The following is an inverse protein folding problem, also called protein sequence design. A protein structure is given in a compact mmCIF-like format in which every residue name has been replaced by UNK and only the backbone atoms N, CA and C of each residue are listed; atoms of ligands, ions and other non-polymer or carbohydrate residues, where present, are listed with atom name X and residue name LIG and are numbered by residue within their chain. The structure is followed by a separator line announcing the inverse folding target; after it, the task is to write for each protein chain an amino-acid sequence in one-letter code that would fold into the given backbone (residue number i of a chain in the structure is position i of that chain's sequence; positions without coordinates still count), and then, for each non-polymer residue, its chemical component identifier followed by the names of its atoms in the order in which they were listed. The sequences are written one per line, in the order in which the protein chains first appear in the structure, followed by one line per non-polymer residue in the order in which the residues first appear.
data_IF_371164782972
#
_entry.id   IF_371164782972
#
_cell.length_a   1.000
_cell.length_b   1.000
_cell.length_c   1.000
_cell.angle_alpha   90.00
_cell.angle_beta   90.00
_cell.angle_gamma   90.00
#
_symmetry.space_group_name_H-M   'P 1'
#
loop_
_entity.id
_entity.type
_entity.pdbx_description
1 polymer ?
#
# COMPACT_ATOMS: atom_id res chain seq x y z
N UNK A 1 75.53 -5.24 20.27
CA UNK A 1 74.04 -4.75 20.92
C UNK A 1 73.04 -4.46 19.89
N UNK A 2 72.15 -5.69 19.47
CA UNK A 2 71.40 -5.46 18.80
C UNK A 2 69.87 -4.71 19.08
N UNK A 3 69.55 -3.93 18.96
CA UNK A 3 68.30 -3.08 19.18
C UNK A 3 66.97 -3.72 18.82
N UNK A 4 66.24 -5.02 19.04
CA UNK A 4 64.90 -5.20 18.41
C UNK A 4 63.98 -4.14 19.26
N UNK A 5 63.17 -3.58 17.64
CA UNK A 5 62.43 -3.11 17.58
C UNK A 5 60.81 -3.26 17.50
N UNK A 6 60.87 -3.52 18.37
CA UNK A 6 58.66 -4.13 18.29
C UNK A 6 57.71 -3.45 17.97
N UNK A 7 57.10 -3.87 16.78
CA UNK A 7 55.64 -3.19 15.70
C UNK A 7 54.77 -3.59 16.62
N UNK A 8 54.26 -2.60 17.65
CA UNK A 8 52.82 -3.23 18.07
C UNK A 8 51.37 -2.75 16.96
N UNK A 9 51.44 -3.88 16.38
CA UNK A 9 49.93 -3.46 15.41
C UNK A 9 48.78 -3.67 16.43
N UNK A 10 48.53 -2.25 16.33
CA UNK A 10 47.29 -1.84 16.53
C UNK A 10 45.97 -2.52 15.64
N UNK A 11 45.14 -3.26 15.64
CA UNK A 11 44.20 -4.12 14.87
C UNK A 11 43.19 -3.21 15.07
N UNK A 12 42.80 -2.35 14.83
CA UNK A 12 41.62 -1.34 15.15
C UNK A 12 40.02 -2.45 14.26
N UNK A 13 39.36 -2.77 15.65
CA UNK A 13 38.66 -3.60 15.34
C UNK A 13 37.35 -2.13 14.84
N UNK A 14 36.95 -2.48 13.69
CA UNK A 14 35.65 -1.56 13.38
C UNK A 14 34.41 -2.39 13.74
N UNK A 15 34.14 -2.42 14.42
CA UNK A 15 33.04 -2.24 14.94
C UNK A 15 31.82 -2.03 14.27
N UNK A 16 31.28 -2.42 13.26
CA UNK A 16 29.93 -1.94 12.37
C UNK A 16 29.17 -2.06 13.61
N UNK A 17 28.67 -0.71 14.40
CA UNK A 17 27.70 -0.70 14.74
C UNK A 17 26.27 -0.68 13.55
N UNK A 18 25.54 -1.64 13.33
CA UNK A 18 24.19 -2.05 13.14
C UNK A 18 22.93 -0.85 14.14
N UNK A 19 23.53 0.29 13.12
CA UNK A 19 22.29 1.25 14.00
C UNK A 19 20.98 0.40 13.76
N UNK A 20 20.50 -0.05 14.82
CA UNK A 20 18.76 -0.81 15.28
C UNK A 20 18.38 0.42 14.84
N UNK A 21 17.72 0.84 13.29
CA UNK A 21 17.02 1.42 12.77
C UNK A 21 15.37 1.60 14.03
N UNK A 22 15.44 2.34 14.53
CA UNK A 22 14.14 2.95 15.13
C UNK A 22 12.91 2.80 14.34
N UNK A 23 12.24 2.20 14.73
CA UNK A 23 10.80 2.52 14.03
C UNK A 23 10.48 3.66 13.66
N UNK A 24 10.37 4.36 12.43
CA UNK A 24 10.52 5.62 11.95
C UNK A 24 8.71 6.48 12.63
N UNK A 25 9.11 7.72 12.93
CA UNK A 25 7.94 8.49 13.14
C UNK A 25 7.45 8.53 14.29
N UNK A 26 6.78 9.83 14.11
CA UNK A 26 5.52 9.38 15.60
C UNK A 26 4.71 8.71 16.11
N UNK A 27 4.31 8.61 17.32
CA UNK A 27 3.25 7.47 17.60
C UNK A 27 2.63 8.58 18.97
N UNK A 28 1.42 7.99 19.51
CA UNK A 28 0.68 9.05 20.57
C UNK A 28 0.04 7.52 21.06
N UNK A 29 -0.37 8.02 22.33
CA UNK A 29 -1.29 7.31 23.50
C UNK A 29 -3.00 6.24 22.51
N UNK A 30 -2.53 6.89 21.42
CA UNK A 30 -4.20 6.32 20.41
C UNK A 30 -3.57 5.52 19.16
N UNK A 31 -2.68 5.87 18.58
CA UNK A 31 -1.86 5.52 17.33
C UNK A 31 -0.99 4.67 18.01
N UNK A 32 -0.94 3.82 18.99
CA UNK A 32 0.09 2.44 19.47
C UNK A 32 0.65 2.04 18.69
N UNK A 33 0.34 1.55 17.24
CA UNK A 33 1.15 1.22 16.05
C UNK A 33 1.35 2.02 14.88
N UNK A 34 2.34 1.64 14.08
CA UNK A 34 2.88 2.40 12.73
C UNK A 34 3.96 3.35 13.53
N UNK A 35 5.31 4.04 12.34
CA UNK A 35 4.33 3.63 11.30
C UNK A 35 4.63 2.43 10.22
N UNK A 36 3.53 1.82 9.64
CA UNK A 36 4.26 0.72 8.82
C UNK A 36 4.12 1.25 7.16
N UNK A 37 5.46 1.09 6.91
CA UNK A 37 5.86 1.51 5.24
C UNK A 37 7.36 0.82 5.00
N UNK A 38 7.01 -0.42 4.73
CA UNK A 38 7.95 -1.41 4.07
C UNK A 38 9.12 -1.47 5.11
N UNK A 39 8.82 -1.14 6.41
CA UNK A 39 10.09 -1.41 7.16
C UNK A 39 10.35 -3.06 7.53
N UNK A 40 11.14 -3.28 7.81
CA UNK A 40 11.86 -4.69 7.79
C UNK A 40 11.21 -5.36 9.67
N UNK A 41 10.69 -4.46 10.49
CA UNK A 41 10.11 -4.92 11.82
C UNK A 41 8.64 -5.16 11.45
N UNK A 42 7.98 -4.31 10.64
CA UNK A 42 6.92 -4.22 10.69
C UNK A 42 5.75 -4.39 8.83
N UNK A 43 6.71 -4.92 8.52
CA UNK A 43 6.54 -5.52 7.02
C UNK A 43 5.63 -6.40 6.81
N UNK A 44 4.08 -6.19 6.65
CA UNK A 44 3.27 -7.51 6.58
C UNK A 44 2.08 -6.54 6.15
N UNK A 45 1.32 -7.74 5.75
CA UNK A 45 0.17 -7.44 4.50
C UNK A 45 0.27 -6.56 3.40
N UNK A 46 1.14 -6.60 2.35
CA UNK A 46 1.71 -6.20 1.49
C UNK A 46 1.83 -4.71 1.83
N UNK A 47 1.83 -4.11 1.98
CA UNK A 47 2.36 -2.39 2.72
C UNK A 47 2.81 -1.99 1.15
N UNK A 48 2.44 -0.41 0.78
CA UNK A 48 2.97 -0.03 -0.48
C UNK A 48 4.21 0.79 0.28
N UNK A 49 5.21 0.86 0.12
CA UNK A 49 6.92 1.25 0.14
C UNK A 49 6.23 3.36 0.38
N UNK A 50 5.67 3.63 -0.62
CA UNK A 50 5.36 5.33 -0.60
C UNK A 50 4.29 5.46 0.51
N UNK A 51 3.75 4.83 1.52
CA UNK A 51 2.60 4.92 2.37
C UNK A 51 2.96 4.81 3.93
N UNK A 52 2.43 5.35 4.81
CA UNK A 52 2.55 5.59 5.95
C UNK A 52 1.03 5.01 6.66
N UNK A 53 1.37 4.36 7.58
CA UNK A 53 -0.04 3.35 8.04
C UNK A 53 -0.02 3.63 9.97
N UNK A 54 -0.75 4.00 10.31
CA UNK A 54 -0.97 4.06 12.04
C UNK A 54 -2.38 3.13 12.41
N UNK A 55 -2.08 2.36 13.28
CA UNK A 55 -3.55 1.58 13.56
C UNK A 55 -3.51 1.90 15.05
N UNK A 56 -4.84 1.96 15.32
CA UNK A 56 -5.50 2.34 16.80
C UNK A 56 -6.25 1.06 17.44
N UNK A 57 -5.99 0.18 18.35
CA UNK A 57 -6.94 -0.71 18.81
C UNK A 57 -7.21 -0.38 20.18
N UNK A 58 -8.79 -0.19 20.37
CA UNK A 58 -9.16 0.30 21.68
C UNK A 58 -10.99 0.00 21.62
N UNK A 59 -11.24 0.17 23.32
CA UNK A 59 -12.75 0.03 23.47
C UNK A 59 -13.44 1.35 23.88
N UNK A 60 -14.82 1.84 23.26
CA UNK A 60 -15.23 2.56 23.74
C UNK A 60 -16.20 2.42 24.80
N UNK A 61 -16.88 3.27 25.87
CA UNK A 61 -17.33 3.15 26.83
C UNK A 61 -18.91 3.40 26.27
N UNK A 62 -20.08 2.64 26.56
CA UNK A 62 -21.68 2.49 25.82
C UNK A 62 -21.71 4.21 25.67
N UNK A 63 -21.52 5.00 27.06
CA UNK A 63 -22.07 6.16 26.89
C UNK A 63 -21.11 7.41 26.79
N UNK A 64 -20.11 7.19 25.77
CA UNK A 64 -19.23 7.94 25.19
C UNK A 64 -19.39 8.54 24.07
N UNK A 65 -19.27 9.91 23.71
CA UNK A 65 -18.87 9.77 22.02
C UNK A 65 -17.22 10.33 21.99
N UNK A 66 -17.02 9.45 20.92
CA UNK A 66 -15.88 9.77 20.39
C UNK A 66 -15.43 10.71 19.15
N UNK A 67 -14.23 11.34 19.03
CA UNK A 67 -14.05 12.27 17.95
C UNK A 67 -12.34 11.58 17.73
N UNK A 68 -12.11 12.24 16.29
CA UNK A 68 -10.91 12.39 15.75
C UNK A 68 -10.80 13.78 15.38
N UNK A 69 -10.09 14.23 15.78
CA UNK A 69 -9.24 16.13 15.55
C UNK A 69 -7.92 16.05 14.92
N UNK A 70 -7.90 16.35 13.98
CA UNK A 70 -6.67 16.54 12.62
C UNK A 70 -6.48 17.57 12.11
N UNK A 71 -5.98 17.94 11.23
CA UNK A 71 -5.33 18.49 9.94
C UNK A 71 -5.29 17.61 8.67
N UNK A 72 -5.61 18.31 7.33
CA UNK A 72 -5.30 17.90 6.59
C UNK A 72 -4.05 17.44 6.21
N UNK A 73 -3.51 16.36 5.87
CA UNK A 73 -1.73 16.19 5.66
C UNK A 73 -1.43 16.86 4.44
N UNK A 74 -0.85 17.12 3.97
CA UNK A 74 -0.14 17.79 2.54
C UNK A 74 0.76 16.23 2.33
N UNK A 75 -0.33 15.88 1.27
CA UNK A 75 -0.14 14.36 0.32
C UNK A 75 -0.97 13.90 -0.59
N UNK A 76 -0.88 12.90 -1.47
CA UNK A 76 -2.01 12.64 -2.48
C UNK A 76 -3.48 11.99 -2.00
N UNK A 77 -2.98 11.24 -0.41
CA UNK A 77 -4.44 10.89 -0.64
C UNK A 77 -4.11 10.48 1.04
N UNK A 78 -5.18 10.58 1.90
CA UNK A 78 -5.54 10.13 3.47
C UNK A 78 -6.82 9.77 3.95
N UNK A 79 -6.92 8.42 4.51
CA UNK A 79 -8.04 8.33 4.78
C UNK A 79 -8.07 7.46 6.02
N UNK A 80 -9.10 7.58 7.02
CA UNK A 80 -9.09 6.37 8.47
C UNK A 80 -9.97 5.20 7.31
N UNK A 81 -9.98 4.01 8.00
CA UNK A 81 -10.53 3.12 7.70
C UNK A 81 -11.17 2.14 9.09
N UNK A 82 -11.91 1.33 9.45
CA UNK A 82 -12.73 0.80 10.37
C UNK A 82 -12.43 -0.69 10.17
N UNK A 83 -12.00 -1.60 10.93
CA UNK A 83 -12.02 -2.88 10.44
C UNK A 83 -12.41 -3.57 11.12
N UNK A 84 -12.90 -4.90 10.76
CA UNK A 84 -13.68 -6.05 11.65
C UNK A 84 -12.35 -7.25 12.44
N UNK A 85 -12.67 -7.77 13.43
CA UNK A 85 -11.52 -9.21 13.83
C UNK A 85 -10.98 -9.85 13.06
N UNK A 86 -11.40 -9.82 11.74
CA UNK A 86 -10.42 -10.61 10.09
C UNK A 86 -9.75 -9.92 10.07
N UNK A 87 -9.46 -8.63 9.97
CA UNK A 87 -8.73 -7.34 9.22
C UNK A 87 -9.39 -7.01 7.93
N UNK A 88 -11.34 -7.34 7.95
CA UNK A 88 -11.92 -6.70 6.98
C UNK A 88 -12.16 -5.77 6.83
N UNK A 89 -12.64 -4.66 6.08
CA UNK A 89 -12.57 -2.92 6.33
C UNK A 89 -13.98 -3.53 6.24
N UNK A 90 -14.88 -2.21 7.02
CA UNK A 90 -16.00 -1.97 7.52
C UNK A 90 -16.39 -0.60 6.72
N UNK A 91 -15.89 -0.03 6.90
CA UNK A 91 -16.02 1.50 6.28
C UNK A 91 -14.61 2.25 6.17
N UNK A 92 -14.68 3.24 4.92
CA UNK A 92 -13.78 4.24 4.29
C UNK A 92 -13.70 5.55 4.42
N UNK A 93 -13.14 6.34 5.38
CA UNK A 93 -13.66 7.77 5.27
C UNK A 93 -12.28 8.58 4.53
N UNK A 94 -12.46 8.78 3.08
CA UNK A 94 -11.37 9.58 2.65
C UNK A 94 -11.60 10.77 2.63
N UNK A 95 -10.24 11.32 2.10
CA UNK A 95 -9.62 12.93 2.52
C UNK A 95 -11.24 13.77 1.53
N UNK A 96 -11.68 13.47 0.60
CA UNK A 96 -12.44 14.52 -0.37
C UNK A 96 -13.74 14.38 0.28
N UNK A 97 -14.35 13.00 1.08
CA UNK A 97 -15.43 12.96 2.15
C UNK A 97 -15.30 13.77 3.22
N UNK A 98 -14.44 14.40 3.89
CA UNK A 98 -14.22 14.72 5.32
C UNK A 98 -14.34 15.90 4.57
N UNK A 99 -15.63 16.77 5.67
CA UNK A 99 -15.57 18.33 5.30
C UNK A 99 -15.44 19.08 6.54
N UNK A 100 -14.35 19.84 6.48
CA UNK A 100 -13.19 20.96 7.00
C UNK A 100 -13.90 21.66 7.82
N UNK A 101 -13.07 22.08 8.87
CA UNK A 101 -14.11 23.15 10.21
C UNK A 101 -13.73 24.39 9.28
N UNK A 102 -14.93 25.46 10.21
CA UNK A 102 -14.79 26.74 9.92
C UNK A 102 -14.60 27.13 8.13
N UNK A 103 -15.90 26.31 7.89
CA UNK A 103 -16.26 26.90 6.51
C UNK A 103 -14.43 26.59 5.04
N UNK A 104 -13.87 26.56 5.67
CA UNK A 104 -12.57 26.18 4.93
C UNK A 104 -12.55 25.18 3.91
N UNK A 105 -12.08 25.22 2.57
CA UNK A 105 -12.10 24.48 1.57
C UNK A 105 -11.26 23.02 1.29
N UNK A 106 -11.55 22.29 1.79
CA UNK A 106 -11.23 20.76 1.43
C UNK A 106 -9.77 20.45 0.43
N UNK A 107 -8.55 20.40 1.02
CA UNK A 107 -7.89 20.97 0.26
C UNK A 107 -7.69 19.24 -1.38
N UNK A 108 -8.24 18.51 -0.55
CA UNK A 108 -8.41 17.10 -1.84
C UNK A 108 -9.44 16.97 -2.77
N UNK A 109 -10.37 18.46 -2.94
CA UNK A 109 -10.93 18.06 -4.00
C UNK A 109 -10.58 18.89 -5.39
N UNK A 110 -10.82 18.77 -6.26
CA UNK A 110 -10.13 18.89 -7.78
C UNK A 110 -10.44 20.87 -7.70
N UNK A 111 -9.70 21.14 -7.82
CA UNK A 111 -9.56 22.97 -8.36
C UNK A 111 -9.08 23.62 -6.67
N UNK A 112 -9.47 22.85 -5.78
CA UNK A 112 -9.25 23.75 -4.61
C UNK A 112 -7.78 23.87 -3.78
N UNK A 113 -7.27 24.82 -3.29
CA UNK A 113 -6.22 25.13 -2.79
C UNK A 113 -5.27 24.55 -2.08
N UNK A 114 -4.35 23.42 -2.29
CA UNK A 114 -4.07 22.40 -1.51
C UNK A 114 -2.98 23.08 -0.08
N UNK A 115 -2.81 24.10 -0.25
CA UNK A 115 -1.88 24.97 0.52
C UNK A 115 -2.61 25.94 1.40
N UNK A 116 -3.73 25.76 1.68
CA UNK A 116 -4.91 26.57 2.72
C UNK A 116 -4.07 26.26 4.00
N UNK A 117 -4.08 26.72 4.43
CA UNK A 117 -3.88 26.80 6.53
C UNK A 117 -4.92 26.41 7.52
N UNK A 118 -5.79 27.06 6.98
CA UNK A 118 -7.06 26.40 7.50
C UNK A 118 -7.97 25.09 6.91
N UNK A 119 -6.69 23.93 7.96
CA UNK A 119 -6.68 22.33 7.31
C UNK A 119 -7.36 21.10 7.98
N UNK A 120 -8.13 22.46 9.44
CA UNK A 120 -9.10 21.56 10.95
C UNK A 120 -9.81 20.58 10.32
N UNK A 121 -10.19 19.37 10.97
CA UNK A 121 -11.43 18.60 10.56
C UNK A 121 -11.41 17.54 12.12
N UNK A 122 -12.38 17.41 12.19
CA UNK A 122 -13.50 16.65 13.07
C UNK A 122 -14.48 15.88 12.36
N UNK A 123 -13.72 14.02 12.71
CA UNK A 123 -14.83 12.91 13.00
C UNK A 123 -15.28 12.54 14.18
N UNK A 124 -16.23 12.35 13.89
CA UNK A 124 -17.31 11.34 15.06
C UNK A 124 -16.86 9.58 14.82
N UNK A 125 -16.51 9.05 15.69
CA UNK A 125 -16.53 7.36 15.67
C UNK A 125 -17.68 6.79 16.47
N UNK A 126 -18.74 6.01 15.46
CA UNK A 126 -19.46 5.43 15.98
C UNK A 126 -19.30 3.87 16.02
N UNK A 127 -19.89 3.21 17.26
CA UNK A 127 -20.22 2.18 17.42
C UNK A 127 -21.30 1.52 16.77
N UNK A 128 -21.06 1.53 15.48
CA UNK A 128 -22.50 1.08 15.15
C UNK A 128 -21.74 0.37 13.34
N UNK A 129 -22.53 -0.51 12.92
CA UNK A 129 -22.45 -0.60 11.45
C UNK A 129 -22.90 0.24 10.50
N UNK A 130 -22.31 0.54 9.59
CA UNK A 130 -22.70 1.73 8.35
C UNK A 130 -24.14 1.11 7.90
N UNK A 131 -24.82 2.31 7.55
CA UNK A 131 -26.40 1.98 7.48
C UNK A 131 -26.33 1.56 5.60
N UNK A 132 -25.15 1.92 5.03
CA UNK A 132 -25.80 1.41 3.21
C UNK A 132 -24.08 1.42 3.29
N UNK A 133 -23.37 0.25 2.41
CA UNK A 133 -21.96 0.36 2.06
C UNK A 133 -21.83 1.22 0.45
N UNK A 134 -20.59 2.02 0.98
CA UNK A 134 -20.02 2.85 -0.79
C UNK A 134 -19.60 2.11 -1.27
N UNK A 135 -19.97 2.37 -2.33
CA UNK A 135 -19.06 1.18 -3.53
C UNK A 135 -17.84 1.71 -3.75
N UNK A 136 -16.91 0.36 -4.01
CA UNK A 136 -15.36 0.70 -3.16
C UNK A 136 -14.23 1.15 -4.50
N UNK A 137 -13.32 1.91 -3.93
CA UNK A 137 -12.27 1.88 -5.46
C UNK A 137 -12.64 3.31 -5.96
N UNK A 138 -13.78 3.74 -6.00
CA UNK A 138 -14.93 4.89 -7.12
C UNK A 138 -14.56 5.99 -6.34
N UNK A 139 -14.50 7.25 -6.88
CA UNK A 139 -14.57 8.66 -6.46
C UNK A 139 -16.05 8.75 -6.16
N UNK A 140 -16.85 8.58 -4.90
CA UNK A 140 -18.51 8.66 -4.72
C UNK A 140 -18.58 10.11 -4.32
N UNK A 141 -20.03 10.29 -5.06
CA UNK A 141 -20.79 11.84 -4.64
C UNK A 141 -21.41 12.34 -3.00
N UNK A 142 -21.13 11.21 -2.47
CA UNK A 142 -22.29 11.06 -1.31
C UNK A 142 -21.22 11.43 -0.04
N UNK A 143 -21.78 12.73 0.73
CA UNK A 143 -21.08 13.14 1.47
C UNK A 143 -21.10 12.21 2.89
N UNK A 144 -20.39 11.82 3.53
CA UNK A 144 -19.79 11.36 4.82
C UNK A 144 -20.56 11.95 6.29
N UNK A 145 -20.63 13.33 6.21
CA UNK A 145 -21.40 14.10 7.77
C UNK A 145 -19.78 13.76 8.38
N UNK A 146 -18.64 13.59 8.06
CA UNK A 146 -17.75 13.42 9.05
C UNK A 146 -17.92 12.67 10.34
N UNK A 147 -18.26 10.84 9.67
CA UNK A 147 -18.48 10.17 10.12
C UNK A 147 -17.93 9.02 9.85
N UNK A 148 -17.72 8.37 11.06
CA UNK A 148 -16.61 6.65 11.02
C UNK A 148 -17.54 5.77 11.53
N UNK A 149 -17.85 4.85 11.00
CA UNK A 149 -18.37 3.31 11.79
C UNK A 149 -17.61 3.05 11.97
N UNK A 150 -17.46 2.42 13.25
CA UNK A 150 -16.06 1.18 13.76
C UNK A 150 -16.99 0.44 14.35
N UNK A 151 -17.94 -0.35 14.22
CA UNK A 151 -18.45 -1.53 15.16
C UNK A 151 -17.39 -2.62 16.07
N UNK A 152 -17.33 -2.64 17.03
CA UNK A 152 -16.92 -3.46 17.83
C UNK A 152 -17.12 -4.88 17.71
N UNK A 153 -15.87 -5.74 18.05
CA UNK A 153 -15.83 -6.79 17.82
C UNK A 153 -15.13 -7.82 18.83
N UNK A 154 -15.17 -9.04 19.22
CA UNK A 154 -14.77 -10.18 20.15
C UNK A 154 -15.41 -9.43 21.34
N UNK A 155 -14.03 -9.11 22.52
CA UNK A 155 -14.20 -8.32 23.69
C UNK A 155 -14.34 -6.93 23.65
N UNK A 156 -15.30 -6.65 23.12
CA UNK A 156 -16.18 -5.13 22.71
C UNK A 156 -14.61 -4.29 22.25
N UNK A 157 -13.51 -4.66 21.34
CA UNK A 157 -12.90 -4.00 20.78
C UNK A 157 -12.89 -3.41 19.65
N UNK A 158 -12.45 -1.89 19.25
CA UNK A 158 -13.11 -1.64 17.66
C UNK A 158 -11.24 -1.20 17.57
N UNK A 159 -11.18 -1.32 15.64
CA UNK A 159 -10.17 -1.39 15.15
C UNK A 159 -9.98 -0.04 14.15
N UNK A 160 -9.23 1.17 14.24
CA UNK A 160 -9.18 1.95 12.81
C UNK A 160 -7.89 2.20 12.46
N UNK A 161 -7.98 2.31 11.30
CA UNK A 161 -6.17 2.63 10.61
C UNK A 161 -5.88 3.67 9.71
N UNK A 162 -5.42 4.82 10.52
CA UNK A 162 -4.95 5.84 9.83
C UNK A 162 -3.71 5.85 8.27
N UNK A 163 -4.04 6.17 6.98
CA UNK A 163 -3.11 6.38 6.22
C UNK A 163 -2.95 7.61 5.71
N UNK A 164 -1.92 7.88 5.34
CA UNK A 164 -1.21 8.61 4.40
C UNK A 164 -0.36 8.27 3.21
N UNK A 165 -0.94 8.41 1.76
CA UNK A 165 -0.27 7.81 0.93
C UNK A 165 0.37 9.15 0.21
N UNK A 166 1.50 8.90 -0.45
CA UNK A 166 2.51 10.24 -1.30
C UNK A 166 2.40 11.13 -0.25
N UNK A 167 3.08 11.28 0.97
CA UNK A 167 3.12 12.96 1.18
C UNK A 167 4.06 13.68 0.24
N UNK A 168 4.04 15.16 0.70
CA UNK A 168 4.60 15.94 -0.18
C UNK A 168 6.26 16.42 -0.13
N UNK A 169 7.04 15.83 -1.27
CA UNK A 169 8.56 15.91 -0.64
C UNK A 169 8.93 16.64 0.14
N UNK A 170 9.49 16.18 1.25
CA UNK A 170 9.99 16.52 2.33
C UNK A 170 9.47 17.06 3.46
N UNK A 171 8.02 16.28 3.48
CA UNK A 171 6.80 15.92 4.28
C UNK A 171 6.21 14.98 5.28
N UNK A 172 7.40 13.82 4.78
CA UNK A 172 6.99 12.57 5.34
C UNK A 172 7.51 12.38 7.09
N UNK A 173 6.44 11.08 7.31
CA UNK A 173 5.75 10.49 6.95
C UNK A 173 4.18 11.18 7.07
N UNK A 174 4.00 12.39 7.84
CA UNK A 174 3.04 12.91 8.56
C UNK A 174 2.29 14.09 7.38
N UNK A 175 2.68 14.49 6.64
CA UNK A 175 2.60 15.54 5.18
C UNK A 175 2.40 16.55 6.40
N UNK A 176 3.49 17.33 7.33
CA UNK A 176 3.84 18.13 7.56
C UNK A 176 2.87 18.86 8.61
N UNK A 177 2.09 17.86 9.41
CA UNK A 177 0.90 18.08 10.51
C UNK A 177 1.01 16.93 11.26
N UNK A 178 0.55 16.99 12.41
CA UNK A 178 0.31 15.86 13.21
C UNK A 178 -0.95 14.54 13.10
N UNK A 179 -1.03 13.56 14.07
CA UNK A 179 -0.91 12.50 14.29
C UNK A 179 -2.77 13.24 14.50
N UNK A 180 -3.79 12.73 14.28
CA UNK A 180 -5.24 13.27 14.50
C UNK A 180 -5.37 12.88 16.36
N UNK A 181 -5.50 13.17 16.50
CA UNK A 181 -6.00 13.09 18.16
C UNK A 181 -7.35 12.83 19.28
N UNK A 182 -7.20 11.69 19.70
CA UNK A 182 -8.51 11.21 19.84
C UNK A 182 -8.89 12.08 21.05
N UNK A 183 -10.49 12.76 21.00
CA UNK A 183 -11.00 13.47 21.95
C UNK A 183 -12.30 12.59 22.78
N UNK A 184 -12.60 12.47 23.97
CA UNK A 184 -13.82 11.31 24.51
C UNK A 184 -14.96 12.26 25.34
N UNK A 185 -16.07 12.50 25.24
CA UNK A 185 -17.00 13.49 25.96
C UNK A 185 -17.84 12.20 26.68
N UNK A 186 -17.49 12.27 27.79
CA UNK A 186 -18.36 11.33 28.62
C UNK A 186 -18.82 12.29 29.91
N UNK A 187 -20.02 12.04 30.03
CA UNK A 187 -20.98 12.67 31.48
C UNK A 187 -20.55 14.29 31.72
N UNK A 188 -20.51 14.80 30.33
CA UNK A 188 -20.16 16.06 30.53
C UNK A 188 -19.09 16.77 30.68
N UNK A 189 -17.65 15.46 30.36
CA UNK A 189 -16.57 16.03 31.00
C UNK A 189 -15.89 15.67 29.07
N UNK A 190 -14.91 16.38 28.84
CA UNK A 190 -14.07 16.43 27.71
C UNK A 190 -12.80 15.72 27.74
N UNK A 191 -12.33 14.85 27.67
CA UNK A 191 -11.01 13.83 27.56
C UNK A 191 -10.28 14.24 26.56
N UNK A 192 -8.86 14.24 26.84
CA UNK A 192 -7.99 14.51 25.56
C UNK A 192 -6.53 13.60 26.43
N UNK A 193 -6.01 13.69 25.59
CA UNK A 193 -4.31 13.22 25.23
C UNK A 193 -4.50 11.28 26.03
N UNK A 194 -3.74 11.44 27.28
CA UNK A 194 -3.71 9.98 28.31
C UNK A 194 -5.17 9.45 28.50
N UNK A 195 -5.53 10.73 29.27
CA UNK A 195 -7.06 10.92 29.83
C UNK A 195 -7.99 9.69 28.84
N UNK A 196 -8.08 10.71 27.07
CA UNK A 196 -8.56 10.07 26.20
C UNK A 196 -8.83 8.72 26.02
N UNK A 197 -7.01 8.26 26.36
CA UNK A 197 -6.51 7.07 25.77
C UNK A 197 -7.12 5.97 26.65
N UNK A 198 -6.87 6.41 27.99
CA UNK A 198 -7.38 5.78 29.45
C UNK A 198 -8.79 5.53 29.15
N UNK A 199 -9.53 6.14 29.07
CA UNK A 199 -11.01 5.99 29.07
C UNK A 199 -11.65 4.97 28.24
N UNK A 200 -10.30 5.03 26.83
CA UNK A 200 -10.86 4.07 25.68
C UNK A 200 -9.99 2.51 25.72
N UNK A 201 -9.41 2.38 26.86
CA UNK A 201 -8.33 1.52 27.03
C UNK A 201 -7.21 1.17 26.01
N UNK A 202 -6.99 1.99 25.43
CA UNK A 202 -6.17 1.89 23.82
C UNK A 202 -5.04 0.98 23.32
N UNK A 203 -4.15 0.91 24.57
CA UNK A 203 -3.21 0.21 25.32
C UNK A 203 -3.43 -1.01 25.32
N UNK A 204 -4.30 -1.86 24.40
CA UNK A 204 -4.57 -3.53 24.78
C UNK A 204 -4.42 -4.07 22.76
N UNK A 205 -4.24 -5.46 23.08
CA UNK A 205 -3.63 -6.32 21.93
C UNK A 205 -4.56 -6.21 20.82
N UNK A 206 -4.43 -5.77 19.48
CA UNK A 206 -5.27 -6.20 18.59
C UNK A 206 -5.70 -7.84 18.81
N UNK A 207 -7.20 -7.74 19.02
CA UNK A 207 -7.60 -9.23 18.92
C UNK A 207 -7.97 -10.19 17.34
N UNK A 208 -6.78 -9.47 16.36
CA UNK A 208 -7.11 -9.84 14.88
C UNK A 208 -5.85 -11.28 14.97
N UNK A 209 -6.10 -12.11 14.44
CA UNK A 209 -5.26 -13.38 14.27
C UNK A 209 -4.59 -13.10 13.12
N UNK A 210 -3.46 -13.36 13.44
CA UNK A 210 -2.43 -13.65 11.80
C UNK A 210 -2.71 -13.63 10.88
N UNK A 211 -3.00 -14.99 11.08
CA UNK A 211 -4.09 -15.91 9.80
C UNK A 211 -5.23 -15.12 8.95
N UNK A 212 -5.31 -13.72 9.02
CA UNK A 212 -5.97 -13.16 8.69
C UNK A 212 -4.82 -12.09 7.34
N UNK A 213 -3.45 -12.29 7.97
CA UNK A 213 -2.69 -11.23 7.11
C UNK A 213 -1.80 -11.94 6.21
N UNK A 214 -2.13 -13.25 5.72
CA UNK A 214 -1.74 -14.04 4.40
C UNK A 214 -2.06 -15.52 4.72
N UNK A 215 -1.39 -16.19 3.78
CA UNK A 215 -1.67 -17.99 3.77
C UNK A 215 -0.79 -18.52 4.77
N UNK A 216 -1.24 -19.35 5.97
CA UNK A 216 -0.22 -20.09 6.45
C UNK A 216 0.87 -20.79 5.71
N UNK A 217 2.69 -20.24 6.66
CA UNK A 217 3.52 -20.89 5.95
C UNK A 217 3.49 -22.39 5.21
N UNK A 218 2.98 -23.15 6.00
CA UNK A 218 2.79 -24.86 5.97
C UNK A 218 1.70 -24.91 4.60
N UNK A 219 0.82 -24.00 4.57
CA UNK A 219 -0.09 -24.06 3.54
C UNK A 219 0.67 -23.59 2.27
N UNK A 220 1.43 -22.35 2.12
CA UNK A 220 1.61 -21.96 1.08
C UNK A 220 2.57 -23.16 0.42
N UNK A 221 3.48 -23.09 1.36
CA UNK A 221 4.60 -24.42 0.70
C UNK A 221 4.14 -25.43 -0.25
N UNK A 222 2.70 -26.21 0.91
CA UNK A 222 2.05 -27.00 -0.03
C UNK A 222 1.47 -26.52 -1.21
N UNK A 223 0.99 -25.33 -1.59
CA UNK A 223 0.41 -24.98 -2.57
C UNK A 223 1.51 -24.40 -3.67
N UNK A 224 2.69 -24.00 -3.34
CA UNK A 224 3.48 -24.16 -3.71
C UNK A 224 4.76 -24.94 -4.45
N UNK A 225 4.37 -26.37 -3.69
CA UNK A 225 4.99 -27.45 -4.19
C UNK A 225 4.52 -28.35 -5.03
N UNK A 226 3.23 -27.88 -5.93
CA UNK A 226 2.46 -29.19 -6.58
C UNK A 226 3.26 -30.08 -7.59
N UNK A 227 3.31 -31.46 -6.92
CA UNK A 227 4.82 -32.14 -7.74
C UNK A 227 4.01 -32.35 -9.14
N UNK A 228 2.50 -32.03 -9.43
CA UNK A 228 1.75 -32.33 -10.75
C UNK A 228 2.03 -31.27 -11.84
N UNK A 229 2.65 -29.86 -11.47
CA UNK A 229 2.90 -28.46 -11.95
C UNK A 229 3.76 -28.86 -12.40
N UNK A 230 4.75 -27.90 -13.54
CA UNK A 230 5.87 -27.29 -13.84
C UNK A 230 6.62 -26.88 -12.39
N UNK A 231 7.32 -26.64 -12.55
CA UNK A 231 8.91 -26.00 -11.64
C UNK A 231 8.66 -24.76 -11.57
N UNK A 232 8.33 -23.96 -12.60
CA UNK A 232 7.50 -22.12 -12.38
C UNK A 232 6.38 -22.47 -12.12
N UNK A 233 5.68 -23.60 -12.08
CA UNK A 233 3.73 -22.96 -11.43
C UNK A 233 3.59 -21.99 -10.34
N UNK A 234 3.05 -20.79 -9.63
CA UNK A 234 1.90 -20.60 -10.63
C UNK A 234 2.29 -20.06 -12.00
N UNK A 235 3.83 -19.10 -11.91
CA UNK A 235 4.19 -18.24 -12.49
C UNK A 235 3.98 -18.67 -14.03
N UNK A 236 3.65 -17.69 -15.19
CA UNK A 236 3.82 -17.90 -16.42
C UNK A 236 4.04 -17.10 -17.35
N UNK A 237 4.28 -17.38 -18.27
CA UNK A 237 4.95 -16.79 -19.39
C UNK A 237 4.29 -16.95 -20.78
N UNK A 238 3.40 -15.79 -21.39
CA UNK A 238 3.49 -14.34 -20.38
C UNK A 238 3.13 -14.49 -19.00
N UNK A 239 3.20 -13.40 -18.56
CA UNK A 239 2.81 -13.51 -17.34
C UNK A 239 1.27 -13.11 -17.26
N UNK A 240 0.33 -13.92 -16.45
CA UNK A 240 -0.72 -13.65 -16.33
C UNK A 240 -1.17 -13.05 -14.68
N UNK A 241 -2.26 -12.01 -15.08
CA UNK A 241 -2.41 -11.02 -14.01
C UNK A 241 -3.56 -11.23 -13.54
N UNK A 242 -3.53 -10.88 -12.25
CA UNK A 242 -5.46 -11.81 -11.46
C UNK A 242 -5.76 -10.44 -10.21
N UNK A 243 -7.18 -10.29 -10.45
CA UNK A 243 -7.70 -8.91 -9.90
C UNK A 243 -7.53 -9.40 -8.26
N UNK A 244 -7.15 -9.05 -7.67
CA UNK A 244 -7.99 -9.51 -5.86
C UNK A 244 -9.26 -9.52 -5.51
N UNK A 245 -10.49 -10.21 -5.26
CA UNK A 245 -11.67 -10.15 -5.16
C UNK A 245 -11.33 -10.39 -3.47
N UNK A 246 -11.13 -11.56 -2.93
CA UNK A 246 -11.18 -11.83 -1.69
C UNK A 246 -9.41 -12.89 -1.38
N UNK A 247 -9.87 -13.41 0.16
CA UNK A 247 -8.83 -14.31 0.19
C UNK A 247 -8.52 -15.52 -0.67
N UNK A 248 -9.69 -16.04 -1.16
CA UNK A 248 -9.87 -17.46 -1.57
C UNK A 248 -9.03 -17.24 -2.89
N UNK A 249 -9.53 -15.91 -3.92
CA UNK A 249 -8.58 -15.61 -4.83
C UNK A 249 -7.19 -16.35 -4.85
N UNK A 250 -6.92 -15.78 -4.16
CA UNK A 250 -5.16 -15.72 -3.90
C UNK A 250 -5.04 -17.33 -3.91
N UNK A 251 -5.60 -18.21 -2.88
CA UNK A 251 -5.47 -19.81 -3.34
C UNK A 251 -5.81 -20.37 -4.61
N UNK A 252 -6.84 -19.44 -5.55
CA UNK A 252 -7.22 -19.80 -6.95
C UNK A 252 -5.88 -19.71 -7.57
N UNK A 253 -4.95 -18.41 -7.41
CA UNK A 253 -3.82 -18.67 -8.61
C UNK A 253 -2.94 -20.03 -8.75
N UNK A 254 -3.19 -20.87 -7.45
CA UNK A 254 -2.31 -22.02 -7.25
C UNK A 254 -3.48 -23.05 -7.62
N UNK A 255 -4.77 -22.97 -7.53
CA UNK A 255 -5.42 -24.33 -7.92
C UNK A 255 -6.20 -24.35 -9.35
N UNK A 256 -6.15 -22.96 -9.20
CA UNK A 256 -7.00 -22.68 -10.54
C UNK A 256 -8.60 -22.44 -10.18
N UNK A 257 -9.17 -22.30 -9.43
CA UNK A 257 -10.47 -22.12 -9.20
C UNK A 257 -10.35 -21.13 -8.36
N UNK A 258 -11.66 -20.47 -8.92
CA UNK A 258 -12.22 -18.96 -8.77
C UNK A 258 -13.51 -18.62 -8.45
N UNK A 259 -13.53 -18.01 -7.41
CA UNK A 259 -15.31 -17.28 -7.09
C UNK A 259 -15.64 -16.77 -7.54
N UNK A 260 -16.42 -17.25 -8.85
CA UNK A 260 -16.98 -16.43 -10.12
C UNK A 260 -18.13 -14.44 -8.99
N UNK A 261 -18.77 -15.23 -8.12
CA UNK A 261 -19.46 -14.18 -7.50
C UNK A 261 -18.58 -13.35 -5.78
N UNK A 262 -17.01 -13.83 -5.90
CA UNK A 262 -16.19 -13.01 -4.36
C UNK A 262 -16.61 -11.59 -4.88
N UNK A 263 -17.12 -11.23 -3.34
CA UNK A 263 -16.71 -9.78 -3.27
C UNK A 263 -15.37 -9.04 -3.31
N UNK A 264 -15.26 -8.52 -4.02
CA UNK A 264 -14.30 -7.00 -4.26
C UNK A 264 -13.44 -6.54 -2.73
N UNK A 265 -12.12 -6.78 -2.89
CA UNK A 265 -11.32 -6.42 -1.31
C UNK A 265 -11.75 -6.44 -0.56
N UNK A 266 -12.70 -7.85 0.11
CA UNK A 266 -12.76 -7.91 0.81
C UNK A 266 -11.87 -8.80 2.15
N UNK A 267 -10.93 -9.77 1.29
CA UNK A 267 -10.04 -10.46 2.21
C UNK A 267 -8.82 -9.60 2.77
N UNK A 268 -9.14 -10.28 4.06
CA UNK A 268 -7.97 -10.17 5.14
C UNK A 268 -6.57 -9.82 5.38
N UNK A 269 -6.14 -8.85 4.11
CA UNK A 269 -4.66 -8.34 4.26
C UNK A 269 -4.88 -6.68 4.50
N UNK A 270 -6.14 -6.29 5.75
CA UNK A 270 -6.30 -4.46 5.80
C UNK A 270 -6.20 -3.70 4.73
N UNK A 271 -7.23 -4.33 3.81
CA UNK A 271 -7.00 -3.78 2.18
C UNK A 271 -8.03 -2.16 2.57
N UNK A 272 -7.62 -1.02 1.95
CA UNK A 272 -7.95 -0.06 1.43
C UNK A 272 -8.95 -0.27 0.57
N UNK A 273 -10.51 -0.09 1.02
CA UNK A 273 -11.45 0.34 0.48
C UNK A 273 -11.32 1.20 -0.94
N UNK A 274 -10.67 2.17 -0.91
CA UNK A 274 -10.38 2.82 -2.31
C UNK A 274 -9.31 2.40 -3.14
N UNK A 275 -8.54 1.27 -3.00
CA UNK A 275 -7.89 0.91 -3.92
C UNK A 275 -8.39 -0.65 -4.30
N UNK A 276 -8.18 -0.77 -5.79
CA UNK A 276 -7.97 -1.87 -6.05
C UNK A 276 -6.73 -2.71 -6.74
N UNK A 277 -6.45 -4.11 -6.93
CA UNK A 277 -4.92 -4.65 -6.67
C UNK A 277 -5.22 -5.64 -8.25
N UNK A 278 -4.04 -5.52 -8.96
CA UNK A 278 -3.79 -6.60 -9.69
C UNK A 278 -2.50 -6.98 -9.58
N UNK A 279 -2.41 -8.47 -9.27
CA UNK A 279 -1.05 -9.14 -9.00
C UNK A 279 -0.59 -10.43 -10.12
N UNK A 280 0.73 -10.44 -10.46
CA UNK A 280 1.07 -11.62 -10.98
C UNK A 280 1.88 -12.29 -10.30
N UNK A 281 2.34 -13.45 -10.41
CA UNK A 281 3.76 -14.37 -10.05
C UNK A 281 4.37 -14.40 -10.74
N UNK A 282 5.93 -13.89 -10.99
CA UNK A 282 7.09 -14.17 -11.23
C UNK A 282 7.76 -15.32 -11.08
N UNK A 283 8.65 -15.78 -12.00
CA UNK A 283 9.68 -16.60 -11.92
C UNK A 283 10.86 -16.54 -12.82
N UNK A 284 12.17 -16.37 -12.35
CA UNK A 284 13.11 -16.00 -12.60
C UNK A 284 13.94 -16.94 -13.82
N UNK A 285 13.26 -18.25 -13.36
CA UNK A 285 13.71 -19.23 -14.36
C UNK A 285 12.88 -19.21 -15.99
N UNK A 286 12.06 -18.14 -16.39
CA UNK A 286 11.58 -18.46 -17.59
C UNK A 286 12.37 -17.19 -18.27
N UNK A 287 13.27 -15.77 -17.64
CA UNK A 287 14.27 -15.16 -17.93
C UNK A 287 14.19 -13.97 -16.81
N UNK A 288 15.51 -13.74 -16.60
CA UNK A 288 16.09 -12.87 -15.59
C UNK A 288 15.43 -11.87 -15.32
N UNK A 289 14.76 -11.23 -16.40
CA UNK A 289 14.17 -9.53 -16.31
C UNK A 289 12.77 -9.67 -16.65
N UNK A 290 11.97 -9.71 -16.07
CA UNK A 290 10.23 -8.96 -16.62
C UNK A 290 10.33 -7.71 -17.06
N UNK A 291 10.09 -7.63 -18.46
CA UNK A 291 9.98 -6.22 -18.91
C UNK A 291 8.36 -6.53 -18.85
N UNK A 292 8.22 -5.10 -18.64
CA UNK A 292 6.14 -4.95 -18.49
C UNK A 292 6.18 -3.09 -18.91
N UNK A 293 5.12 -3.46 -20.11
CA UNK A 293 5.06 -2.01 -21.08
C UNK A 293 2.95 -2.10 -20.84
N UNK A 294 2.52 -0.54 -20.30
CA UNK A 294 1.43 -0.45 -20.72
C UNK A 294 1.34 1.20 -20.52
N UNK A 295 -0.08 1.41 -20.74
CA UNK A 295 -0.48 2.98 -20.52
C UNK A 295 -0.53 3.68 -18.96
N UNK A 296 0.18 4.47 -18.76
CA UNK A 296 -0.29 5.13 -17.04
C UNK A 296 -1.32 5.39 -17.22
N UNK A 297 -2.19 5.94 -16.42
CA UNK A 297 -3.18 6.32 -16.32
C UNK A 297 -2.95 8.06 -15.71
N UNK A 298 -3.45 8.79 -15.97
CA UNK A 298 -3.24 9.89 -15.77
C UNK A 298 -3.87 10.09 -14.20
N UNK A 299 -2.95 10.86 -13.24
CA UNK A 299 -2.75 10.72 -11.66
C UNK A 299 -2.48 12.48 -11.53
N UNK A 300 -2.89 13.30 -10.73
CA UNK A 300 -2.12 14.50 -10.04
C UNK A 300 -1.14 14.57 -9.64
N UNK A 301 0.16 15.52 -9.89
CA UNK A 301 1.27 15.84 -10.18
C UNK A 301 1.68 16.02 -8.43
N UNK A 302 1.41 15.25 -7.16
CA UNK A 302 1.04 16.07 -6.09
C UNK A 302 2.79 16.08 -5.14
N UNK A 303 3.21 15.00 -5.40
CA UNK A 303 4.88 15.34 -4.62
C UNK A 303 5.67 16.03 -4.58
N UNK A 304 5.82 16.76 -6.08
CA UNK A 304 6.76 17.93 -5.80
C UNK A 304 5.76 19.54 -5.08
N UNK A 305 5.10 19.04 -4.25
CA UNK A 305 4.22 20.20 -3.61
C UNK A 305 3.35 21.60 -4.39
N UNK A 306 2.49 21.08 -5.13
CA UNK A 306 1.61 21.83 -6.35
C UNK A 306 0.58 22.46 -5.65
N UNK A 307 0.22 23.55 -6.03
CA UNK A 307 -0.89 24.58 -5.33
C UNK A 307 -2.21 23.86 -5.24
N UNK A 308 -2.70 23.02 -6.62
CA UNK A 308 -3.86 22.39 -6.97
C UNK A 308 -4.22 21.03 -7.39
N UNK A 309 -4.99 20.68 -6.97
CA UNK A 309 -5.12 19.11 -7.13
C UNK A 309 -6.01 19.52 -8.56
N UNK A 310 -5.25 18.58 -9.93
CA UNK A 310 -6.40 18.46 -11.06
C UNK A 310 -6.63 17.61 -11.34
N UNK A 311 -8.05 17.14 -11.82
CA UNK A 311 -8.32 16.27 -12.45
C UNK A 311 -8.00 15.63 -13.06
N UNK A 312 -7.88 13.80 -13.00
CA UNK A 312 -7.52 13.12 -13.40
C UNK A 312 -8.04 11.17 -13.33
N UNK A 313 -7.26 10.40 -13.94
CA UNK A 313 -8.30 8.93 -14.21
C UNK A 313 -8.70 8.20 -12.81
N UNK A 314 -6.98 8.13 -12.11
CA UNK A 314 -6.98 8.07 -11.08
C UNK A 314 -6.45 9.01 -9.85
N UNK A 315 -6.54 8.65 -8.56
CA UNK A 315 -6.59 9.45 -7.05
C UNK A 315 -4.54 9.13 -7.67
N UNK A 316 -4.07 7.57 -7.88
CA UNK A 316 -2.95 7.08 -7.41
C UNK A 316 -2.92 6.35 -7.75
N UNK A 317 -1.37 5.59 -8.51
CA UNK A 317 -1.35 4.16 -9.02
C UNK A 317 0.44 4.09 -8.29
N UNK A 318 0.56 2.26 -8.16
CA UNK A 318 2.03 2.40 -7.48
C UNK A 318 1.72 0.88 -8.61
N UNK A 319 2.88 0.20 -8.38
CA UNK A 319 3.46 -1.06 -8.63
C UNK A 319 5.23 -1.34 -8.01
N UNK A 320 4.48 -2.74 -6.97
CA UNK A 320 5.41 -2.94 -6.15
C UNK A 320 6.03 -4.43 -6.22
N UNK A 321 6.93 -4.90 -5.63
CA UNK A 321 7.67 -6.20 -5.74
C UNK A 321 7.20 -6.75 -4.61
N UNK A 322 6.51 -7.70 -4.51
CA UNK A 322 6.49 -8.30 -2.87
C UNK A 322 7.27 -9.72 -2.76
N UNK A 323 7.31 -10.42 -1.79
CA UNK A 323 7.26 -11.86 -1.49
C UNK A 323 6.49 -12.61 -1.39
N UNK A 324 5.95 -13.74 -0.88
CA UNK A 324 5.04 -14.90 -0.59
C UNK A 324 3.62 -14.06 -0.16
N UNK A 325 2.43 -14.95 -0.19
CA UNK A 325 1.42 -14.62 0.45
C UNK A 325 2.26 -15.58 1.58
N UNK A 326 2.95 -16.16 2.25
CA UNK A 326 3.49 -16.69 3.23
C UNK A 326 3.77 -15.97 4.29
N UNK A 327 4.27 -14.78 3.86
CA UNK A 327 4.96 -13.97 4.86
C UNK A 327 4.38 -12.56 4.39
N UNK A 328 3.72 -12.29 3.43
CA UNK A 328 3.06 -10.78 2.64
C UNK A 328 3.85 -10.17 3.16
N UNK A 329 5.15 -9.87 2.91
CA UNK A 329 6.79 -8.96 3.10
C UNK A 329 6.30 -8.07 1.58
N UNK A 330 6.20 -6.34 1.41
CA UNK A 330 6.74 -5.80 0.73
C UNK A 330 8.02 -5.67 0.34
N UNK A 331 9.12 -5.92 -0.92
CA UNK A 331 10.14 -6.01 -1.30
C UNK A 331 10.52 -3.86 -1.53
N UNK A 332 10.17 -3.73 -2.82
CA UNK A 332 10.37 -1.86 -2.73
C UNK A 332 8.86 -1.83 -3.73
N UNK A 333 8.45 -0.89 -3.66
CA UNK A 333 6.92 0.04 -4.67
C UNK A 333 7.95 1.00 -5.36
N UNK A 334 7.45 1.58 -6.92
CA UNK A 334 7.09 2.50 -7.53
C UNK A 334 5.91 3.04 -7.63
N UNK A 335 6.13 4.94 -7.22
CA UNK A 335 4.55 5.30 -7.57
C UNK A 335 4.70 6.05 -8.98
N UNK A 336 3.81 6.69 -9.04
CA UNK A 336 3.14 7.09 -10.68
C UNK A 336 3.69 8.16 -11.34
N UNK A 337 4.76 8.97 -10.29
CA UNK A 337 5.25 10.19 -10.76
C UNK A 337 6.84 9.66 -10.77
N UNK A 338 7.62 8.55 -10.04
CA UNK A 338 8.80 8.01 -10.36
C UNK A 338 8.78 7.13 -11.40
N UNK A 339 7.77 6.56 -12.34
CA UNK A 339 8.11 6.14 -13.30
C UNK A 339 7.75 6.86 -14.79
N UNK A 340 8.61 7.12 -15.59
CA UNK A 340 8.75 7.50 -16.76
C UNK A 340 7.77 6.96 -17.75
N UNK A 341 7.33 8.27 -18.40
CA UNK A 341 6.06 8.42 -19.44
C UNK A 341 7.10 8.53 -20.98
N UNK A 342 6.47 7.79 -21.83
CA UNK A 342 6.94 8.15 -23.37
C UNK A 342 6.01 9.16 -24.16
N UNK A 343 6.46 10.16 -24.87
CA UNK A 343 5.50 11.05 -25.85
C UNK A 343 3.98 10.14 -26.05
N UNK A 344 3.70 8.86 -25.98
CA UNK A 344 2.15 8.41 -26.34
C UNK A 344 1.74 8.01 -24.51
N UNK A 345 2.29 8.50 -24.03
CA UNK A 345 1.77 8.23 -22.07
C UNK A 345 2.02 6.75 -21.81
N UNK A 346 2.68 5.72 -22.60
CA UNK A 346 3.28 4.37 -22.01
C UNK A 346 4.29 4.32 -21.02
N UNK A 347 4.23 3.19 -20.23
CA UNK A 347 5.90 3.30 -19.06
C UNK A 347 5.93 1.83 -19.44
N UNK A 348 7.79 2.38 -19.61
CA UNK A 348 8.29 0.73 -19.76
C UNK A 348 9.29 0.38 -18.26
N UNK A 349 8.82 -1.04 -17.69
CA UNK A 349 9.10 -1.36 -16.36
C UNK A 349 9.97 -2.35 -16.27
N UNK A 350 11.24 -2.83 -16.18
CA UNK A 350 11.91 -3.82 -15.79
C UNK A 350 12.51 -4.62 -14.54
N UNK A 351 11.57 -5.36 -14.05
CA UNK A 351 11.81 -5.90 -12.63
C UNK A 351 12.90 -7.62 -12.81
N UNK A 352 13.54 -7.18 -12.02
CA UNK A 352 15.17 -8.00 -12.10
C UNK A 352 15.43 -8.01 -10.21
N UNK A 353 16.45 -8.79 -9.89
CA UNK A 353 17.22 -8.69 -8.66
C UNK A 353 18.18 -7.56 -8.97
N UNK A 354 18.73 -7.28 -8.27
CA UNK A 354 19.74 -6.25 -8.45
C UNK A 354 21.34 -7.08 -9.59
N UNK A 355 21.62 -8.00 -9.02
CA UNK A 355 22.40 -8.69 -9.95
C UNK A 355 22.00 -8.77 -11.81
N UNK A 356 20.87 -8.79 -11.66
CA UNK A 356 20.18 -8.60 -12.91
C UNK A 356 19.74 -7.88 -13.64
N UNK A 357 20.01 -6.38 -12.73
CA UNK A 357 19.66 -5.18 -13.39
C UNK A 357 20.31 -4.72 -14.86
N UNK A 358 19.44 -4.57 -15.99
CA UNK A 358 19.92 -4.17 -17.07
C UNK A 358 20.74 -2.69 -17.19
N UNK A 359 21.24 -2.30 -17.62
CA UNK A 359 22.22 -1.21 -17.09
C UNK A 359 21.57 -0.22 -18.03
N UNK A 360 20.61 0.10 -19.07
CA UNK A 360 19.65 1.24 -19.48
C UNK A 360 18.58 1.15 -18.36
N UNK A 361 18.07 0.17 -17.73
CA UNK A 361 17.04 0.42 -16.62
C UNK A 361 16.83 1.63 -15.34
N UNK A 362 16.86 2.92 -16.38
CA UNK A 362 17.14 3.99 -15.81
C UNK A 362 16.09 4.90 -16.01
N UNK A 363 15.53 5.89 -15.13
CA UNK A 363 14.75 6.98 -15.98
C UNK A 363 14.78 7.69 -17.13
N UNK A 364 15.85 7.87 -17.25
CA UNK A 364 16.84 8.45 -18.14
C UNK A 364 16.59 7.68 -19.85
N UNK A 365 16.57 6.68 -20.00
CA UNK A 365 16.65 5.51 -20.77
C UNK A 365 15.12 5.57 -21.44
N UNK A 366 13.69 6.17 -19.95
CA UNK A 366 12.73 5.81 -20.25
C UNK A 366 11.99 4.61 -19.51
N UNK A 367 13.21 3.64 -19.02
CA UNK A 367 12.82 2.89 -18.28
C UNK A 367 13.03 2.41 -16.71
N UNK A 368 12.01 2.60 -15.91
CA UNK A 368 12.01 2.15 -14.68
C UNK A 368 12.26 1.23 -13.98
N UNK A 369 13.38 0.93 -13.12
CA UNK A 369 13.81 -0.50 -12.74
C UNK A 369 12.80 -0.49 -11.30
N UNK A 370 12.49 -1.78 -10.72
CA UNK A 370 11.90 -2.07 -9.69
C UNK A 370 12.50 -3.68 -9.36
N UNK A 371 13.83 -3.66 -8.43
CA UNK A 371 13.91 -4.73 -7.53
C UNK A 371 13.11 -5.33 -6.83
N UNK A 372 13.56 -6.93 -6.95
CA UNK A 372 12.75 -7.76 -6.29
C UNK A 372 13.77 -8.49 -5.16
N UNK A 373 12.79 -9.13 -4.48
CA UNK A 373 14.05 -9.94 -3.37
C UNK A 373 15.11 -10.59 -3.03
N UNK A 374 16.01 -10.39 -2.70
CA UNK A 374 17.35 -11.51 -2.92
C UNK A 374 16.88 -12.83 -2.50
N UNK A 375 15.80 -13.02 -1.74
CA UNK A 375 15.68 -14.40 -0.91
C UNK A 375 14.20 -14.91 -1.49
N UNK A 376 13.73 -13.84 -2.56
CA UNK A 376 12.53 -14.02 -3.54
C UNK A 376 11.06 -14.49 -3.33
N UNK A 377 10.57 -15.30 -3.01
CA UNK A 377 9.23 -15.20 -1.86
C UNK A 377 9.31 -15.66 -0.83
N UNK A 378 11.34 -15.45 0.15
CA UNK A 378 11.35 -15.64 1.15
C UNK A 378 11.15 -16.57 2.25
N UNK A 379 9.88 -17.18 1.36
CA UNK A 379 9.46 -18.59 2.32
C UNK A 379 10.23 -20.15 1.57
N UNK A 380 10.53 -20.57 0.27
CA UNK A 380 10.37 -21.45 -0.45
C UNK A 380 11.45 -21.26 -1.90
N UNK A 381 11.17 -20.23 -2.59
CA UNK A 381 11.81 -20.50 -3.67
C UNK A 381 12.19 -18.89 -4.02
N UNK A 382 13.65 -18.74 -4.57
CA UNK A 382 14.78 -17.71 -4.25
C UNK A 382 14.46 -16.74 -6.06
N UNK A 383 13.76 -17.66 -6.93
CA UNK A 383 13.10 -17.14 -7.91
C UNK A 383 11.98 -16.61 -8.46
N UNK A 384 10.98 -16.46 -7.35
CA UNK A 384 9.98 -15.82 -7.72
C UNK A 384 9.39 -14.93 -6.46
N UNK A 385 8.79 -14.17 -7.02
CA UNK A 385 8.38 -12.41 -6.43
C UNK A 385 6.75 -12.22 -7.00
N UNK A 386 6.29 -11.86 -6.68
CA UNK A 386 4.59 -11.45 -6.65
C UNK A 386 4.92 -10.18 -7.51
N UNK A 387 4.14 -9.54 -8.46
CA UNK A 387 4.44 -8.08 -9.08
C UNK A 387 2.75 -7.59 -8.40
N UNK A 388 2.66 -6.56 -8.05
CA UNK A 388 1.19 -6.09 -7.44
C UNK A 388 1.09 -4.93 -7.85
N UNK A 389 -0.16 -4.10 -9.20
CA UNK A 389 -0.13 -3.00 -9.35
C UNK A 389 -1.24 -2.60 -8.34
N UNK A 390 -1.45 -1.52 -8.13
CA UNK A 390 -3.03 -0.67 -7.11
C UNK A 390 -3.28 0.64 -7.92
N UNK A 391 -4.45 0.27 -8.27
CA UNK A 391 -5.34 1.65 -8.61
C UNK A 391 -6.15 2.26 -7.81
N UNK A 392 -6.08 3.80 -7.56
CA UNK A 392 -6.81 4.26 -6.40
C UNK A 392 -7.87 5.22 -6.56
N UNK A 393 -9.15 5.24 -6.13
CA UNK A 393 -10.35 6.23 -6.53
C UNK A 393 -9.71 6.62 -7.66
N UNK A 394 -10.98 5.63 -8.84
CA UNK A 394 -10.66 6.11 -10.39
C UNK A 394 -12.10 6.76 -10.45
N UNK A 395 -12.16 7.73 -11.31
CA UNK A 395 -13.02 8.56 -11.99
C UNK A 395 -14.21 7.41 -12.45
N UNK A 396 -15.31 7.74 -11.83
CA UNK A 396 -16.81 6.98 -13.14
C UNK A 396 -16.81 7.14 -13.99
N UNK A 397 -15.78 7.83 -14.88
CA UNK A 397 -15.85 8.11 -16.80
C UNK A 397 -14.36 7.58 -17.23
N UNK A 398 -13.95 6.55 -16.27
CA UNK A 398 -12.37 5.93 -16.47
C UNK A 398 -12.54 4.41 -16.53
N UNK A 399 -13.46 4.09 -17.64
CA UNK A 399 -13.63 2.29 -17.46
C UNK A 399 -12.50 1.53 -17.64
N UNK A 400 -11.24 1.59 -17.66
CA UNK A 400 -10.34 0.90 -18.22
C UNK A 400 -9.18 1.03 -16.84
N UNK A 401 -9.86 1.15 -15.39
CA UNK A 401 -9.08 0.87 -14.00
C UNK A 401 -9.75 -0.73 -13.83
N UNK A 402 -8.65 -0.94 -12.72
CA UNK A 402 -8.58 -2.23 -12.17
C UNK A 402 -9.89 -2.38 -11.67
N UNK A 403 -10.63 -1.24 -11.08
CA UNK A 403 -12.15 -1.10 -10.36
C UNK A 403 -13.21 -1.77 -11.22
N UNK A 404 -13.00 -1.62 -12.82
CA UNK A 404 -13.89 -1.72 -14.16
C UNK A 404 -13.65 -3.02 -14.13
N UNK A 405 -12.76 -3.77 -13.48
CA UNK A 405 -13.10 -5.21 -13.75
C UNK A 405 -14.12 -6.17 -13.09
N UNK A 406 -15.16 -6.89 -13.47
CA UNK A 406 -15.93 -7.38 -12.50
C UNK A 406 -15.44 -8.90 -12.23
N UNK A 407 -14.43 -9.35 -13.89
CA UNK A 407 -14.47 -10.93 -13.96
C UNK A 407 -12.89 -10.80 -14.18
N UNK A 408 -12.17 -11.97 -13.60
CA UNK A 408 -10.69 -12.10 -13.25
C UNK A 408 -10.60 -12.68 -15.09
N UNK A 409 -11.65 -13.15 -15.76
CA UNK A 409 -11.30 -13.37 -17.20
C UNK A 409 -10.98 -12.39 -18.12
N UNK A 410 -11.99 -11.06 -17.63
CA UNK A 410 -12.40 -9.96 -18.41
C UNK A 410 -10.64 -8.76 -18.41
N UNK A 411 -9.94 -9.12 -17.01
CA UNK A 411 -9.43 -8.33 -16.98
C UNK A 411 -8.38 -7.53 -17.90
N UNK A 412 -7.95 -8.29 -19.12
CA UNK A 412 -7.18 -8.19 -20.22
C UNK A 412 -8.13 -7.28 -20.95
N UNK A 413 -9.44 -7.57 -21.20
CA UNK A 413 -10.36 -6.72 -22.76
C UNK A 413 -10.56 -5.58 -21.44
N UNK A 414 -11.28 -5.53 -20.68
CA UNK A 414 -11.52 -4.53 -19.81
C UNK A 414 -10.73 -3.31 -19.71
N UNK A 415 -9.33 -3.51 -19.15
CA UNK A 415 -8.58 -2.44 -18.87
C UNK A 415 -7.17 -2.39 -20.62
N UNK A 416 -7.79 -3.34 -21.39
CA UNK A 416 -6.97 -2.46 -22.82
C UNK A 416 -5.55 -2.18 -22.77
N UNK A 417 -5.01 -1.14 -23.03
CA UNK A 417 -4.08 -0.40 -23.40
C UNK A 417 -3.19 -0.26 -21.90
N UNK A 418 -3.93 -0.37 -20.57
CA UNK A 418 -3.64 -0.34 -19.31
C UNK A 418 -3.17 -1.27 -19.28
N UNK A 419 -3.59 -2.48 -19.27
CA UNK A 419 -3.15 -4.11 -19.05
C UNK A 419 -1.59 -3.93 -19.25
N UNK A 420 -1.11 -4.48 -17.95
CA UNK A 420 0.46 -4.64 -17.97
C UNK A 420 0.64 -5.69 -18.89
N UNK A 421 1.21 -5.95 -19.69
CA UNK A 421 2.01 -6.76 -20.79
C UNK A 421 3.19 -6.91 -20.34
N UNK A 422 3.35 -8.11 -20.06
CA UNK A 422 4.78 -8.49 -19.75
C UNK A 422 5.56 -9.48 -21.02
N UNK A 423 6.52 -9.27 -20.68
CA UNK A 423 8.09 -10.38 -21.69
C UNK A 423 9.28 -10.72 -20.67
N UNK A 424 9.43 -11.75 -20.22
CA UNK A 424 10.51 -12.13 -19.66
C UNK A 424 11.87 -12.44 -21.02
N UNK A 425 12.93 -11.61 -20.40
CA UNK A 425 14.32 -11.55 -21.21
C UNK A 425 15.10 -11.79 -20.29
N UNK A 426 16.89 -12.12 -20.85
CA UNK A 426 17.73 -11.54 -20.34
C UNK A 426 18.22 -10.49 -20.15
N UNK A 427 19.30 -9.97 -19.47
CA UNK A 427 19.41 -8.34 -19.30
C UNK A 427 20.36 -7.71 -20.63
N UNK A 428 21.07 -8.30 -21.58
CA UNK A 428 21.79 -7.59 -22.54
C UNK A 428 20.55 -7.79 -23.73
N UNK A 429 19.71 -8.46 -23.48
CA UNK A 429 18.30 -8.66 -24.30
C UNK A 429 17.10 -7.34 -24.03
N UNK A 430 17.48 -6.74 -23.13
CA UNK A 430 16.71 -5.58 -22.58
C UNK A 430 17.57 -4.51 -23.66
N UNK A 431 18.89 -4.70 -23.03
CA UNK A 431 19.60 -3.14 -23.39
C UNK A 431 19.27 -3.41 -25.12
N UNK A 432 19.29 -4.58 -25.95
CA UNK A 432 19.14 -4.91 -27.47
C UNK A 432 18.06 -4.04 -27.51
N UNK A 433 16.81 -4.52 -27.27
CA UNK A 433 15.30 -4.39 -27.82
C UNK A 433 15.15 -3.01 -27.11
N UNK A 434 15.65 -2.41 -25.93
CA UNK A 434 15.07 -1.04 -25.85
C UNK A 434 16.29 0.12 -25.64
N UNK A 435 17.39 0.11 -26.58
CA UNK A 435 18.56 1.04 -26.44
C UNK A 435 17.97 2.27 -25.90
N UNK A 436 18.99 2.74 -25.14
CA UNK A 436 19.16 4.01 -24.50
C UNK A 436 19.69 5.10 -25.62
N UNK A 437 18.91 5.75 -25.94
CA UNK A 437 18.71 7.25 -26.97
C UNK A 437 19.07 8.15 -25.86
N UNK A 438 20.12 8.30 -24.95
CA UNK A 438 20.43 9.85 -24.63
C UNK A 438 20.48 10.54 -25.17
N UNK A 439 19.96 11.81 -25.33
CA UNK A 439 19.74 12.98 -26.60
C UNK A 439 21.04 13.63 -26.01
N UNK A 440 22.21 13.52 -26.12
CA UNK A 440 23.12 14.87 -25.80
C UNK A 440 22.77 16.14 -25.25
#
# INVERSE_FOLDING_TARGET
MKKIAFLISVILLFQSLHAVSSIPGPRDCFWMRGPHSGDPYINLAYPDANVFYWAAAFSAPDDAELFLEGEFPYSRYMSIISYDGRGRPIESLADYLIEPLNNADNPYVPGNNRRNKERSYQIKILNKDPVSKRDTGKISKSKSGNVLHAPSYGPKQQTVIYRIYLPDDGTAPLGGVGLPSLVVKQNGKVMRGEEACKAVNSKQDLAITLDAAGIPSMQYRKLASQPDKPITWPAQNPPQWYIQLDRQSLIGIYTGEFNRNAPRSTGGFFPNLDNHYLRTIVNRKFGKVLVIKAKAPLTPKTYNSVDTYEESELRYWSVCSNQSFGNTRVNDCLFDEEIPVDENGYFTLAISKAEDRPRNAINECGIAWLPIAEDGDGVFDDDVAIVQFRHMLARDDFPFSIQSVENQRDTKEVMQEYYPRGRYLMPNQVESFFPCLIKD
#
